data_IF_236612104950
#
_entry.id   IF_236612104950
#
_cell.length_a   1.000
_cell.length_b   1.000
_cell.length_c   1.000
_cell.angle_alpha   90.00
_cell.angle_beta   90.00
_cell.angle_gamma   90.00
#
_symmetry.space_group_name_H-M   'P 1'
#
loop_
_entity.id
_entity.type
_entity.pdbx_description
1 polymer ?
#
# COMPACT_ATOMS: atom_id res chain seq x y z
N UNK A 1 13.73 -2.42 -41.66
CA UNK A 1 12.94 -1.75 -40.46
C UNK A 1 14.75 -1.52 -40.40
N UNK A 2 14.80 -0.33 -40.35
CA UNK A 2 16.47 0.60 -40.36
C UNK A 2 16.72 0.52 -38.55
N UNK A 3 17.56 0.51 -38.33
CA UNK A 3 17.79 0.29 -36.64
C UNK A 3 17.19 2.10 -35.98
N UNK A 4 17.37 3.26 -36.99
CA UNK A 4 16.87 4.66 -36.72
C UNK A 4 15.63 4.46 -36.19
N UNK A 5 14.52 3.49 -37.12
CA UNK A 5 13.33 3.12 -37.07
C UNK A 5 12.91 2.59 -35.44
N UNK A 6 13.72 2.02 -34.93
CA UNK A 6 13.45 1.02 -33.73
C UNK A 6 13.95 1.96 -32.77
N UNK A 7 14.74 2.78 -32.64
CA UNK A 7 15.64 3.37 -31.66
C UNK A 7 14.49 4.83 -31.51
N UNK A 8 13.39 5.51 -32.41
CA UNK A 8 12.55 6.37 -32.47
C UNK A 8 11.69 5.34 -31.70
N UNK A 9 10.88 4.26 -32.20
CA UNK A 9 10.30 3.40 -31.46
C UNK A 9 10.22 3.39 -30.31
N UNK A 10 11.31 3.22 -29.64
CA UNK A 10 11.98 3.21 -28.62
C UNK A 10 11.96 4.14 -27.66
N UNK A 11 11.82 5.35 -28.59
CA UNK A 11 12.34 6.91 -27.47
C UNK A 11 10.38 7.34 -27.33
N UNK A 12 9.67 7.13 -28.52
CA UNK A 12 8.20 7.11 -28.51
C UNK A 12 7.78 6.41 -27.24
N UNK A 13 7.99 5.12 -26.81
CA UNK A 13 8.06 3.97 -25.92
C UNK A 13 8.39 4.16 -24.78
N UNK A 14 9.16 4.95 -24.31
CA UNK A 14 10.42 5.82 -22.95
C UNK A 14 9.44 7.15 -22.71
N UNK A 15 8.40 7.99 -24.20
CA UNK A 15 7.97 8.96 -23.48
C UNK A 15 6.76 8.79 -23.69
N UNK A 16 6.29 8.06 -23.28
CA UNK A 16 5.17 7.62 -22.57
C UNK A 16 4.31 8.96 -21.55
N UNK A 17 3.50 9.67 -22.27
CA UNK A 17 2.52 10.75 -21.83
C UNK A 17 2.52 10.41 -20.19
N UNK A 18 3.11 11.04 -19.31
CA UNK A 18 2.57 10.81 -18.04
C UNK A 18 1.23 10.33 -17.73
N UNK A 19 0.74 9.75 -17.52
CA UNK A 19 -0.81 9.83 -17.32
C UNK A 19 -1.32 10.50 -16.95
N UNK A 20 -2.42 11.23 -16.86
CA UNK A 20 -3.44 12.32 -16.70
C UNK A 20 -3.76 11.64 -15.53
N UNK A 21 -2.84 12.62 -13.56
CA UNK A 21 -3.83 11.80 -12.98
C UNK A 21 -4.78 12.95 -11.89
N UNK A 22 -5.21 14.33 -12.94
CA UNK A 22 -6.43 15.06 -12.06
C UNK A 22 -7.71 14.33 -11.52
N UNK A 23 -8.29 13.38 -12.48
CA UNK A 23 -8.98 12.76 -11.86
C UNK A 23 -9.10 11.89 -11.04
N UNK A 24 -7.97 11.32 -10.70
CA UNK A 24 -7.82 10.04 -9.62
C UNK A 24 -7.37 11.83 -8.67
N UNK A 25 -6.85 12.67 -8.65
CA UNK A 25 -6.44 13.10 -7.26
C UNK A 25 -7.72 13.93 -7.06
N UNK A 26 -9.04 14.28 -7.94
CA UNK A 26 -9.70 14.74 -7.77
C UNK A 26 -10.62 14.06 -6.43
N UNK A 27 -11.18 12.74 -7.52
CA UNK A 27 -11.47 11.68 -6.64
C UNK A 27 -11.05 11.02 -4.98
N UNK A 28 -9.98 11.40 -5.13
CA UNK A 28 -8.89 11.27 -3.36
C UNK A 28 -9.29 12.48 -3.22
N UNK A 29 -9.45 13.59 -3.57
CA UNK A 29 -9.64 15.09 -2.16
C UNK A 29 -10.61 14.53 -1.94
N UNK A 30 -11.97 14.08 -2.96
CA UNK A 30 -13.48 14.25 -2.52
C UNK A 30 -13.48 12.87 -1.53
N UNK A 31 -12.69 11.84 -1.46
CA UNK A 31 -12.43 10.60 -0.21
C UNK A 31 -12.38 11.46 0.71
N UNK A 32 -10.98 11.88 0.99
CA UNK A 32 -10.16 12.20 1.89
C UNK A 32 -11.64 13.32 2.74
N UNK A 33 -11.96 14.47 2.01
CA UNK A 33 -12.73 15.10 2.47
C UNK A 33 -14.05 14.78 3.38
N UNK A 34 -15.04 13.56 2.85
CA UNK A 34 -15.68 13.38 2.95
C UNK A 34 -16.06 12.36 4.04
N UNK A 35 -14.60 11.75 4.03
CA UNK A 35 -14.40 10.55 5.35
C UNK A 35 -14.24 12.07 6.34
N UNK A 36 -13.42 12.05 6.26
CA UNK A 36 -13.11 13.57 8.04
C UNK A 36 -14.18 14.02 8.47
N UNK A 37 -14.98 14.64 7.24
CA UNK A 37 -16.09 15.24 7.64
C UNK A 37 -16.65 14.75 8.05
N UNK A 38 -17.01 13.17 8.29
CA UNK A 38 -18.16 12.10 8.91
C UNK A 38 -17.41 11.36 9.98
N UNK A 39 -16.17 12.01 10.44
CA UNK A 39 -15.14 11.40 11.18
C UNK A 39 -15.09 10.06 11.33
N UNK A 40 -14.81 9.59 10.22
CA UNK A 40 -14.65 7.84 9.45
C UNK A 40 -12.90 7.44 9.62
N UNK A 41 -12.63 6.89 10.60
CA UNK A 41 -10.89 6.41 10.65
C UNK A 41 -10.49 5.61 9.56
N UNK A 42 -9.83 6.07 8.38
CA UNK A 42 -9.09 5.31 7.71
C UNK A 42 -7.42 5.87 7.24
N UNK A 43 -6.62 5.16 6.84
CA UNK A 43 -5.27 5.03 6.32
C UNK A 43 -5.17 4.73 4.66
N UNK A 44 -4.81 5.57 4.23
CA UNK A 44 -3.88 4.88 2.54
C UNK A 44 -3.26 3.88 2.74
N UNK A 45 -3.17 3.05 1.79
CA UNK A 45 -2.35 2.01 1.33
C UNK A 45 -2.07 1.83 -0.29
N UNK A 46 -1.58 0.59 -0.53
CA UNK A 46 -1.19 -0.01 -1.77
C UNK A 46 -0.25 1.12 -2.52
N UNK A 47 -1.08 1.36 -3.87
CA UNK A 47 -0.25 1.88 -4.98
C UNK A 47 0.43 3.70 -3.64
N UNK A 48 -0.51 4.95 -3.49
CA UNK A 48 -0.39 6.19 -3.16
C UNK A 48 0.53 5.59 -1.89
N UNK A 49 0.86 5.22 -0.52
CA UNK A 49 1.12 4.67 -0.11
C UNK A 49 2.68 4.50 -0.31
N UNK A 50 3.02 2.94 -1.35
CA UNK A 50 4.03 2.54 -1.87
C UNK A 50 4.93 3.39 -2.07
N UNK A 51 4.07 5.05 -3.40
CA UNK A 51 4.51 5.77 -3.81
C UNK A 51 5.03 7.28 -2.66
N UNK A 52 4.75 7.47 -1.72
CA UNK A 52 5.04 7.88 -0.61
C UNK A 52 6.20 7.17 0.50
N UNK A 53 6.39 6.54 0.47
CA UNK A 53 7.39 5.91 1.67
C UNK A 53 8.33 4.83 0.75
N UNK A 54 8.62 4.73 -0.45
CA UNK A 54 9.08 4.25 -1.17
C UNK A 54 10.07 4.80 -2.22
N UNK A 55 9.24 4.32 -3.65
CA UNK A 55 9.58 4.87 -4.87
C UNK A 55 8.20 5.60 -5.46
N UNK A 56 8.47 5.72 -6.10
CA UNK A 56 7.64 6.90 -6.59
C UNK A 56 7.20 6.24 -8.09
N UNK A 57 5.69 5.96 -8.48
CA UNK A 57 5.04 5.25 -9.52
C UNK A 57 4.16 5.58 -9.40
N UNK A 58 3.06 5.27 -10.74
CA UNK A 58 1.86 5.53 -10.43
C UNK A 58 0.88 4.34 -10.12
N UNK A 59 -0.35 4.68 -10.05
CA UNK A 59 -1.43 4.04 -9.33
C UNK A 59 -2.82 4.92 -10.32
N UNK A 60 -3.52 3.85 -10.15
CA UNK A 60 -5.01 4.30 -10.99
C UNK A 60 -6.13 3.99 -9.70
N UNK A 61 -5.62 3.32 -8.66
CA UNK A 61 -7.03 2.92 -7.70
C UNK A 61 -6.86 4.01 -6.31
N UNK A 62 -7.01 4.31 -5.91
CA UNK A 62 -7.47 4.41 -4.32
C UNK A 62 -7.53 3.39 -3.26
N UNK A 63 -6.25 2.99 -2.52
CA UNK A 63 -6.79 1.90 -1.46
C UNK A 63 -7.04 2.50 0.02
N UNK A 64 -7.65 2.48 0.67
CA UNK A 64 -8.18 2.75 2.05
C UNK A 64 -7.80 1.44 2.66
N UNK A 65 -7.60 1.60 4.13
CA UNK A 65 -7.46 0.38 5.02
C UNK A 65 -8.17 0.68 6.44
N UNK A 66 -9.08 0.33 6.52
CA UNK A 66 -10.39 0.31 7.61
C UNK A 66 -10.30 -0.09 8.49
N UNK A 67 -10.88 -0.37 9.46
CA UNK A 67 -11.40 -1.19 10.51
C UNK A 67 -12.53 -1.78 10.04
N UNK A 68 -12.34 -3.79 10.58
CA UNK A 68 -13.32 -4.26 9.56
C UNK A 68 -14.98 -3.15 10.01
N UNK A 69 -15.39 -3.27 11.47
CA UNK A 69 -16.51 -2.70 11.99
C UNK A 69 -16.63 -1.05 11.06
N UNK A 70 -15.99 -0.45 10.54
CA UNK A 70 -16.29 0.68 10.07
C UNK A 70 -16.39 0.39 7.94
N UNK A 71 -16.20 -0.44 7.25
CA UNK A 71 -15.93 -0.90 6.22
C UNK A 71 -17.33 -0.53 6.01
N UNK A 72 -18.23 -0.65 6.27
CA UNK A 72 -20.07 -0.34 5.64
C UNK A 72 -20.03 0.93 5.92
N UNK A 73 -19.97 1.51 7.14
CA UNK A 73 -19.62 3.05 7.33
C UNK A 73 -18.90 3.79 6.03
N UNK A 74 -17.79 3.07 6.01
CA UNK A 74 -17.16 4.21 4.68
C UNK A 74 -17.91 4.10 3.17
N UNK A 75 -18.43 3.10 2.86
CA UNK A 75 -19.50 2.48 1.61
C UNK A 75 -20.59 3.78 1.78
N UNK A 76 -21.52 3.56 3.30
CA UNK A 76 -22.57 4.48 3.44
C UNK A 76 -22.05 5.91 2.82
N UNK A 77 -21.39 6.60 3.67
CA UNK A 77 -20.68 7.56 3.57
C UNK A 77 -20.33 8.29 2.07
N UNK A 78 -19.30 7.16 1.51
CA UNK A 78 -19.19 7.48 -0.06
C UNK A 78 -20.35 7.65 -0.89
N UNK A 79 -20.87 6.47 -0.73
CA UNK A 79 -22.84 6.42 -1.41
C UNK A 79 -23.36 7.62 -1.05
N UNK A 80 -23.17 8.17 -0.01
CA UNK A 80 -24.47 9.58 0.23
C UNK A 80 -23.95 11.06 -1.13
N UNK A 81 -22.76 10.89 -0.96
CA UNK A 81 -21.57 11.58 -2.20
C UNK A 81 -21.96 11.32 -3.57
N UNK A 82 -22.85 10.21 -3.81
CA UNK A 82 -22.89 10.07 -5.05
C UNK A 82 -21.55 8.78 -5.23
N UNK A 83 -20.81 8.28 -4.82
CA UNK A 83 -20.40 7.01 -5.30
C UNK A 83 -21.21 5.81 -5.86
N UNK A 84 -20.77 5.31 -6.61
CA UNK A 84 -21.29 3.98 -6.36
C UNK A 84 -20.91 2.93 -5.70
N UNK A 85 -21.42 1.92 -5.25
CA UNK A 85 -20.45 1.46 -3.81
C UNK A 85 -21.45 0.37 -4.35
N UNK A 86 -19.72 -1.12 -3.87
CA UNK A 86 -20.51 -2.67 -4.13
C UNK A 86 -19.90 -3.35 -2.48
N UNK A 87 -20.30 -4.15 -2.18
CA UNK A 87 -20.27 -5.31 -1.16
C UNK A 87 -19.35 -6.30 -2.27
N UNK A 88 -17.87 -6.41 -2.44
CA UNK A 88 -17.34 -7.18 -3.85
C UNK A 88 -17.19 -8.37 -3.03
N UNK A 89 -16.89 -8.38 -2.31
CA UNK A 89 -15.75 -9.42 -1.02
C UNK A 89 -16.16 -8.94 0.24
N UNK A 90 -17.18 -9.69 0.76
CA UNK A 90 -17.38 -9.52 2.39
C UNK A 90 -16.63 -9.52 3.77
N UNK A 91 -15.76 -10.61 2.97
CA UNK A 91 -14.40 -10.98 3.97
C UNK A 91 -13.34 -9.90 4.04
N UNK A 92 -13.19 -9.36 2.76
CA UNK A 92 -12.19 -8.19 3.04
C UNK A 92 -12.10 -6.68 2.33
N UNK A 93 -12.50 -6.83 1.47
CA UNK A 93 -12.79 -5.53 0.34
C UNK A 93 -14.12 -5.22 -0.25
N UNK A 94 -14.65 -4.25 -0.10
CA UNK A 94 -15.42 -3.23 -0.90
C UNK A 94 -14.82 -2.48 -1.89
N UNK A 95 -15.65 -1.79 -3.02
CA UNK A 95 -15.48 -0.70 -3.53
C UNK A 95 -16.49 0.53 -3.58
N UNK A 96 -15.55 1.56 -4.17
CA UNK A 96 -16.89 2.64 -4.51
C UNK A 96 -16.33 2.70 -5.85
N UNK A 97 -17.09 3.94 -6.51
CA UNK A 97 -16.17 4.35 -8.33
C UNK A 97 -17.25 5.51 -8.03
N UNK A 98 -16.19 6.73 -8.65
CA UNK A 98 -16.61 7.66 -8.85
C UNK A 98 -15.58 8.22 -9.94
N UNK A 99 -16.29 8.74 -11.13
CA UNK A 99 -15.66 9.49 -12.62
C UNK A 99 -14.51 8.50 -13.18
N UNK A 100 -15.07 7.17 -12.94
CA UNK A 100 -14.41 6.31 -13.77
C UNK A 100 -12.77 5.57 -12.80
N UNK A 101 -13.13 6.74 -11.59
CA UNK A 101 -11.95 5.90 -10.64
C UNK A 101 -12.09 5.14 -9.44
N UNK A 102 -11.42 4.19 -9.47
CA UNK A 102 -11.49 3.42 -8.03
C UNK A 102 -11.30 3.50 -6.62
N UNK A 103 -12.29 3.20 -5.94
CA UNK A 103 -11.77 3.20 -4.34
C UNK A 103 -12.15 2.26 -3.94
N UNK A 104 -10.76 1.06 -3.72
CA UNK A 104 -10.74 -0.14 -2.92
C UNK A 104 -10.90 0.16 -0.97
N UNK A 105 -12.00 -0.59 -0.86
CA UNK A 105 -12.47 -0.17 0.94
C UNK A 105 -11.54 -1.71 1.39
N UNK A 106 -10.44 -1.73 2.23
CA UNK A 106 -9.58 -2.90 1.87
C UNK A 106 -9.98 -2.91 3.49
N UNK A 107 -10.51 -3.64 4.63
CA UNK A 107 -11.02 -3.99 6.22
C UNK A 107 -9.91 -5.07 6.45
N UNK A 108 -9.39 -5.70 5.75
CA UNK A 108 -8.95 -6.89 6.16
C UNK A 108 -7.54 -7.73 4.81
N UNK A 109 -6.18 -7.48 5.29
CA UNK A 109 -5.47 -7.53 4.29
C UNK A 109 -4.53 -9.55 4.16
N UNK A 110 -3.42 -9.22 3.36
CA UNK A 110 -2.85 -10.66 4.03
C UNK A 110 -2.27 -11.05 5.51
N UNK A 111 -2.23 -12.12 5.76
CA UNK A 111 -2.03 -13.01 6.87
C UNK A 111 -3.22 -12.07 7.82
N UNK A 112 -4.51 -12.45 7.55
CA UNK A 112 -5.85 -11.38 8.63
C UNK A 112 -5.26 -10.14 9.17
N UNK A 113 -4.26 -9.40 8.49
CA UNK A 113 -3.74 -7.63 8.84
C UNK A 113 -4.93 -7.23 8.74
N UNK A 114 -5.39 -6.23 10.08
CA UNK A 114 -6.45 -5.22 10.10
C UNK A 114 -6.16 -4.45 10.68
N UNK A 115 -6.63 -3.14 10.67
CA UNK A 115 -6.49 -1.80 11.23
C UNK A 115 -6.37 -2.15 12.91
N UNK A 116 -5.34 -1.40 13.87
CA UNK A 116 -5.56 -1.61 15.28
C UNK A 116 -5.23 -0.13 15.54
N UNK A 117 -5.45 -0.20 16.97
CA UNK A 117 -4.68 1.25 17.73
C UNK A 117 -3.36 1.78 17.28
N UNK A 118 -2.87 0.82 17.50
CA UNK A 118 -1.11 0.79 17.40
C UNK A 118 -0.75 1.46 15.84
N UNK A 119 -1.21 0.86 14.99
CA UNK A 119 -0.92 1.44 13.05
C UNK A 119 -1.86 2.83 13.23
N UNK A 120 -2.83 2.68 14.07
CA UNK A 120 -3.63 4.05 13.58
C UNK A 120 -2.65 5.43 14.76
N UNK A 121 -1.94 4.83 15.54
CA UNK A 121 -0.79 5.68 16.00
C UNK A 121 0.05 6.30 15.69
N UNK A 122 0.45 5.04 15.10
CA UNK A 122 2.06 5.46 14.26
C UNK A 122 2.03 5.79 12.48
N UNK A 123 0.35 6.12 12.46
CA UNK A 123 -0.01 5.99 10.64
C UNK A 123 1.20 7.71 10.81
N UNK A 124 1.61 7.78 9.88
CA UNK A 124 3.03 9.16 9.07
C UNK A 124 1.50 9.89 8.26
N UNK A 125 1.60 11.37 8.28
CA UNK A 125 1.29 12.07 7.15
C UNK A 125 2.33 12.30 6.28
N UNK A 126 2.08 12.32 5.15
CA UNK A 126 2.93 12.57 4.20
C UNK A 126 2.66 13.15 3.14
N UNK A 127 3.57 14.05 2.30
CA UNK A 127 3.19 14.65 0.66
C UNK A 127 3.31 13.68 0.04
N UNK A 128 1.56 13.95 -0.57
CA UNK A 128 1.38 13.33 -2.08
C UNK A 128 0.63 14.24 -3.38
N UNK A 129 1.62 14.18 -4.29
CA UNK A 129 0.94 15.24 -4.93
C UNK A 129 0.79 16.42 -4.77
N UNK A 130 1.07 17.18 -3.96
CA UNK A 130 0.71 18.60 -3.29
C UNK A 130 -0.47 18.28 -1.90
N UNK A 131 -0.68 17.34 -1.91
CA UNK A 131 -1.70 16.83 -0.39
C UNK A 131 -0.99 16.56 0.71
N UNK A 132 -1.13 16.29 1.76
CA UNK A 132 -1.11 15.66 3.32
C UNK A 132 -1.96 14.75 3.21
N UNK A 133 -1.42 13.02 2.87
CA UNK A 133 -2.41 12.01 3.04
C UNK A 133 -1.86 11.46 4.05
N UNK A 134 -2.41 10.94 5.18
CA UNK A 134 -2.48 9.96 6.28
C UNK A 134 -1.90 8.33 5.60
N UNK A 135 -0.98 7.32 5.61
CA UNK A 135 -0.69 6.76 5.22
C UNK A 135 -0.48 5.10 6.37
N UNK A 136 -0.60 3.95 6.19
CA UNK A 136 -0.34 2.92 6.99
C UNK A 136 0.90 3.20 7.17
N UNK A 137 1.58 2.66 8.56
CA UNK A 137 2.60 2.76 8.97
C UNK A 137 3.92 1.91 7.93
N UNK A 138 5.22 2.46 7.63
CA UNK A 138 6.19 1.52 6.53
C UNK A 138 6.76 0.42 6.63
N UNK A 139 6.35 -0.35 8.73
CA UNK A 139 6.74 -1.52 9.10
C UNK A 139 5.27 -2.42 8.77
N UNK A 140 3.64 -1.81 8.78
CA UNK A 140 3.06 -2.60 8.33
C UNK A 140 2.79 -2.31 6.84
N UNK A 141 2.94 -1.53 6.24
CA UNK A 141 3.03 -1.66 4.48
C UNK A 141 4.03 -2.56 4.00
N UNK A 142 5.07 -2.81 4.63
CA UNK A 142 6.61 -4.03 3.76
C UNK A 142 6.06 -5.64 4.60
N UNK A 143 5.25 -5.26 5.97
CA UNK A 143 4.62 -6.99 6.03
C UNK A 143 3.44 -7.40 4.79
N UNK A 144 2.79 -6.42 4.80
CA UNK A 144 1.21 -6.59 4.05
C UNK A 144 2.15 -6.64 2.97
N UNK A 145 3.09 -5.97 1.77
CA UNK A 145 3.56 -6.04 0.63
C UNK A 145 4.34 -7.68 0.73
N UNK A 146 5.32 -7.69 1.75
CA UNK A 146 6.01 -9.27 1.36
C UNK A 146 4.63 -10.47 1.49
N UNK A 147 4.03 -10.41 2.65
CA UNK A 147 2.75 -11.60 2.16
C UNK A 147 1.95 -11.38 1.36
N UNK A 148 1.22 -10.63 0.58
CA UNK A 148 0.41 -10.66 -0.39
C UNK A 148 1.44 -10.64 -1.80
N UNK A 149 2.45 -10.39 -1.65
CA UNK A 149 3.75 -10.86 -2.99
C UNK A 149 3.27 -12.18 -3.80
N UNK A 150 3.18 -12.15 -4.93
CA UNK A 150 3.13 -13.35 -5.68
C UNK A 150 3.26 -13.56 -6.88
N UNK A 151 4.28 -14.35 -8.07
CA UNK A 151 4.77 -14.45 -8.87
C UNK A 151 3.96 -13.40 -9.89
N UNK A 152 2.45 -13.49 -10.10
CA UNK A 152 1.86 -12.52 -11.38
C UNK A 152 1.43 -11.68 -10.53
N UNK A 153 2.14 -10.90 -9.20
CA UNK A 153 2.10 -9.67 -8.61
C UNK A 153 3.51 -9.52 -8.38
N UNK A 154 4.39 -9.07 -9.09
CA UNK A 154 6.09 -8.85 -8.74
C UNK A 154 6.11 -7.67 -7.78
N UNK A 155 5.50 -6.04 -8.40
CA UNK A 155 5.32 -5.44 -7.82
C UNK A 155 4.77 -5.06 -6.29
N UNK A 156 4.97 -5.88 -6.13
CA UNK A 156 4.41 -5.93 -4.23
C UNK A 156 5.68 -5.84 -3.40
N UNK A 157 6.83 -7.15 -3.83
CA UNK A 157 7.98 -7.03 -3.04
C UNK A 157 8.80 -6.13 -3.75
N UNK A 158 8.79 -5.41 -4.85
CA UNK A 158 9.57 -4.16 -5.58
C UNK A 158 9.25 -2.63 -4.31
N UNK A 159 7.96 -2.96 -4.44
CA UNK A 159 7.48 -1.95 -3.06
C UNK A 159 7.83 -1.90 -1.79
N UNK A 160 7.96 -3.35 -1.36
CA UNK A 160 8.46 -3.53 -0.11
C UNK A 160 10.04 -3.08 0.41
N UNK A 161 10.57 -3.73 -1.06
CA UNK A 161 12.03 -3.61 -1.05
C UNK A 161 12.66 -1.69 -0.86
N UNK A 162 11.53 -0.88 -2.03
CA UNK A 162 12.02 0.30 -1.50
C UNK A 162 11.78 0.59 -0.64
N UNK A 163 10.83 0.61 0.09
CA UNK A 163 10.03 1.46 1.10
C UNK A 163 11.19 1.30 2.63
N UNK A 164 12.20 -0.53 2.62
CA UNK A 164 13.12 -0.84 3.05
C UNK A 164 14.05 0.08 2.92
N UNK A 165 14.25 0.63 1.52
CA UNK A 165 16.17 1.48 0.97
C UNK A 165 14.95 2.27 1.34
N UNK A 166 14.61 3.53 1.97
CA UNK A 166 13.75 4.76 1.51
C UNK A 166 13.18 5.07 3.10
N UNK A 167 12.94 3.95 3.76
CA UNK A 167 12.36 4.78 4.83
C UNK A 167 12.92 4.13 6.04
N UNK A 168 13.96 5.01 7.25
CA UNK A 168 14.27 4.47 8.98
C UNK A 168 12.74 3.96 9.49
N UNK A 169 12.60 2.57 9.70
CA UNK A 169 12.13 1.50 9.97
C UNK A 169 12.33 1.24 11.18
N UNK A 170 10.83 0.95 12.17
CA UNK A 170 11.50 1.05 13.73
C UNK A 170 11.43 -0.94 13.17
N UNK A 171 12.41 -1.92 13.51
CA UNK A 171 12.53 -3.04 13.30
C UNK A 171 11.75 -3.77 14.40
N UNK A 172 11.58 -3.77 15.65
CA UNK A 172 11.53 -4.09 16.76
C UNK A 172 9.68 -3.65 16.37
N UNK A 173 9.17 -2.73 15.99
CA UNK A 173 7.27 -3.01 15.79
C UNK A 173 7.38 -3.77 14.54
N UNK A 174 8.11 -3.55 13.66
CA UNK A 174 8.53 -4.78 12.17
C UNK A 174 8.46 -6.23 12.34
N UNK A 175 8.88 -6.40 13.28
CA UNK A 175 8.99 -8.29 14.08
C UNK A 175 7.69 -8.41 14.77
N UNK A 176 7.03 -7.56 15.40
CA UNK A 176 5.91 -7.77 16.34
C UNK A 176 5.11 -7.98 15.15
N UNK A 177 4.68 -6.98 14.04
CA UNK A 177 3.93 -7.45 12.61
C UNK A 177 3.85 -8.48 11.70
N UNK A 178 5.29 -8.87 11.55
CA UNK A 178 5.68 -10.21 10.91
C UNK A 178 5.29 -11.58 11.77
N UNK A 179 4.68 -11.53 12.55
CA UNK A 179 4.42 -12.61 12.94
C UNK A 179 3.34 -13.70 12.04
N UNK A 180 2.80 -12.88 11.58
CA UNK A 180 1.51 -13.00 10.61
C UNK A 180 1.99 -13.81 9.20
N UNK A 181 3.34 -13.41 8.51
CA UNK A 181 3.84 -14.15 7.65
C UNK A 181 5.31 -14.12 7.87
N UNK A 182 5.63 -14.79 8.96
CA UNK A 182 7.39 -14.94 9.13
C UNK A 182 7.63 -15.48 7.89
N UNK A 183 7.78 -16.39 7.18
CA UNK A 183 8.80 -16.91 5.95
C UNK A 183 8.49 -16.06 5.01
N UNK A 184 7.41 -15.17 4.66
CA UNK A 184 7.27 -14.43 3.74
C UNK A 184 8.58 -13.17 3.95
N UNK A 185 8.43 -12.60 5.44
CA UNK A 185 9.26 -11.44 5.66
C UNK A 185 10.67 -11.97 5.90
N UNK A 186 10.76 -13.13 5.98
CA UNK A 186 12.42 -13.46 5.96
C UNK A 186 12.76 -13.79 5.14
N UNK A 187 12.23 -14.11 3.94
CA UNK A 187 12.72 -14.42 2.55
C UNK A 187 12.86 -12.62 2.02
N UNK A 188 11.70 -11.92 2.53
CA UNK A 188 12.26 -10.43 1.95
C UNK A 188 13.50 -9.99 2.69
N UNK A 189 13.88 -10.11 4.09
CA UNK A 189 14.81 -9.17 4.65
C UNK A 189 16.28 -10.16 3.83
N UNK A 190 16.39 -11.46 3.90
CA UNK A 190 17.35 -12.11 3.26
C UNK A 190 17.28 -11.28 2.06
N UNK A 191 16.80 -11.18 1.27
CA UNK A 191 16.97 -10.85 -0.05
C UNK A 191 17.00 -9.32 0.04
N UNK A 192 16.53 -8.67 0.93
CA UNK A 192 16.99 -7.03 1.21
C UNK A 192 18.13 -6.73 1.19
N UNK A 193 18.96 -8.28 2.24
CA UNK A 193 20.41 -8.04 2.80
C UNK A 193 21.41 -8.82 1.55
N UNK A 194 21.02 -9.45 0.63
CA UNK A 194 21.71 -9.76 -0.32
C UNK A 194 22.20 -8.14 -1.58
N UNK A 195 21.10 -7.55 -1.65
CA UNK A 195 21.77 -6.41 -2.00
C UNK A 195 21.74 -5.47 -1.17
N UNK A 196 22.41 -5.17 -0.40
CA UNK A 196 22.78 -4.59 0.53
C UNK A 196 21.90 -3.26 1.50
N UNK A 197 20.63 -3.18 1.40
CA UNK A 197 19.73 -3.11 1.81
C UNK A 197 19.42 -2.73 3.20
N UNK A 198 19.27 -2.10 4.11
CA UNK A 198 19.34 -1.79 5.46
C UNK A 198 18.34 -3.19 6.11
N UNK A 199 18.83 -4.05 6.11
CA UNK A 199 18.25 -5.14 6.85
C UNK A 199 18.66 -5.63 8.23
N UNK A 200 18.66 -5.56 9.41
CA UNK A 200 19.58 -5.54 10.18
C UNK A 200 19.75 -7.47 10.86
N UNK A 201 21.11 -7.97 10.65
CA UNK A 201 20.98 -9.38 11.38
C UNK A 201 20.28 -10.06 12.13
N UNK A 202 19.74 -9.28 13.40
CA UNK A 202 19.23 -9.57 14.60
C UNK A 202 17.85 -9.77 13.83
N UNK A 203 16.99 -8.89 13.36
CA UNK A 203 15.65 -9.51 13.32
C UNK A 203 15.48 -10.74 12.09
N UNK A 204 16.50 -10.53 11.30
CA UNK A 204 16.74 -12.29 10.75
C UNK A 204 16.51 -13.28 11.69
N UNK A 205 17.61 -13.28 12.77
CA UNK A 205 17.61 -14.26 13.61
C UNK A 205 16.75 -14.37 14.65
N UNK A 206 16.02 -13.46 14.92
CA UNK A 206 14.58 -13.23 15.43
C UNK A 206 13.36 -14.40 15.09
N UNK A 207 13.07 -13.74 13.64
CA UNK A 207 12.49 -14.53 12.62
C UNK A 207 12.50 -15.77 12.28
N UNK A 208 14.39 -16.42 12.26
CA UNK A 208 14.35 -17.76 12.01
C UNK A 208 14.19 -18.17 13.50
N UNK A 209 14.32 -17.76 14.41
CA UNK A 209 13.96 -18.33 16.31
C UNK A 209 12.38 -18.90 15.91
N UNK A 210 11.54 -17.51 15.18
CA UNK A 210 9.82 -17.67 15.55
C UNK A 210 9.87 -18.75 14.25
N UNK A 211 10.06 -19.43 13.53
CA UNK A 211 9.89 -20.49 12.75
C UNK A 211 10.33 -22.03 13.13
N UNK A 212 11.48 -22.01 14.35
CA UNK A 212 11.85 -22.81 15.03
C UNK A 212 11.14 -23.34 16.21
N UNK A 213 10.27 -22.72 16.59
CA UNK A 213 9.37 -22.45 17.89
C UNK A 213 8.00 -22.77 17.31
N UNK A 214 7.59 -22.37 15.98
CA UNK A 214 6.16 -22.86 15.46
C UNK A 214 5.95 -24.39 15.09
#
# INVERSE_FOLDING_TARGET
>A
MTNASRDEERLRLALREEPDLAPLLAVLDETIRVLDENGVEYLLMGGIASSCLGRERWTHDIDLFTRPAEAARVLKTLAAEGFETEETYPEWLFKARKDAQLVDVIFRSGGNTTVDDEMLRRAPTVPFMGRLVRTVPPEDLVVIKAIVAAEHTPRHWYDALAIIAATELDWEYLLRRARQGVRRILSLLLYAQSNDLPAPSWVIRDLLSLLEGA
#
